data_IF_386438815054
#
_entry.id   IF_386438815054
#
_cell.length_a   1.000
_cell.length_b   1.000
_cell.length_c   1.000
_cell.angle_alpha   90.00
_cell.angle_beta   90.00
_cell.angle_gamma   90.00
#
_symmetry.space_group_name_H-M   'P 1'
#
loop_
_entity.id
_entity.type
_entity.pdbx_description
1 polymer ?
#
# COMPACT_ATOMS: atom_id res chain seq x y z
N UNK A 1 -18.20 21.31 -17.44
CA UNK A 1 -17.20 22.00 -17.03
C UNK A 1 -16.66 21.21 -16.07
N UNK A 2 -14.80 21.94 -15.87
CA UNK A 2 -14.03 20.76 -15.36
C UNK A 2 -14.32 21.37 -13.94
N UNK A 3 -14.65 20.58 -12.85
CA UNK A 3 -14.72 21.49 -11.54
C UNK A 3 -12.78 21.22 -10.83
N UNK A 4 -12.91 21.51 -9.98
CA UNK A 4 -11.58 21.97 -9.06
C UNK A 4 -11.91 21.85 -7.44
N UNK A 5 -11.04 20.76 -6.98
CA UNK A 5 -10.76 20.88 -5.77
C UNK A 5 -9.50 21.61 -5.12
N UNK A 6 -9.37 22.28 -3.92
CA UNK A 6 -8.11 22.85 -3.54
C UNK A 6 -8.12 22.16 -1.95
N UNK A 7 -6.90 21.16 -1.89
CA UNK A 7 -6.85 20.92 -0.36
C UNK A 7 -5.82 22.11 -0.05
N UNK A 8 -5.44 22.62 1.35
CA UNK A 8 -4.52 23.59 1.70
C UNK A 8 -3.97 23.11 3.61
N UNK A 9 -2.80 23.24 3.66
CA UNK A 9 -2.55 23.17 5.11
C UNK A 9 -2.38 24.13 5.47
N UNK A 10 -2.68 24.69 6.49
CA UNK A 10 -2.71 26.06 7.03
C UNK A 10 -1.16 26.38 7.98
N UNK A 11 -0.92 25.39 8.26
CA UNK A 11 0.36 25.68 9.38
C UNK A 11 2.06 26.00 8.33
N UNK A 12 2.29 25.45 6.74
CA UNK A 12 2.77 25.23 5.85
C UNK A 12 2.86 26.17 4.40
N UNK A 13 0.92 26.28 4.53
CA UNK A 13 0.50 27.43 3.47
C UNK A 13 0.65 26.26 2.15
N UNK A 14 1.09 25.17 2.04
CA UNK A 14 0.94 24.41 1.14
C UNK A 14 -0.49 24.04 0.19
N UNK A 15 -0.51 24.19 -0.80
CA UNK A 15 -2.48 23.54 -1.30
C UNK A 15 -1.70 22.70 -2.88
N UNK A 16 -2.82 22.07 -2.97
CA UNK A 16 -3.06 20.93 -4.22
C UNK A 16 -3.96 21.12 -4.42
N UNK A 17 -4.00 21.41 -5.51
CA UNK A 17 -5.58 21.47 -6.32
C UNK A 17 -5.47 20.37 -7.76
N UNK A 18 -7.05 19.63 -7.90
CA UNK A 18 -6.98 18.66 -8.31
C UNK A 18 -8.40 19.11 -9.34
N UNK A 19 -7.71 19.05 -10.42
CA UNK A 19 -8.96 19.58 -11.65
C UNK A 19 -9.45 18.50 -12.94
N UNK A 20 -10.65 18.19 -13.02
CA UNK A 20 -11.13 17.91 -13.87
C UNK A 20 -12.84 17.02 -13.96
N UNK A 21 -13.26 16.44 -14.68
CA UNK A 21 -14.49 15.94 -14.64
C UNK A 21 -14.68 14.74 -13.53
N UNK A 22 -15.32 15.74 -12.12
CA UNK A 22 -16.01 14.71 -11.57
C UNK A 22 -17.35 13.88 -11.54
N UNK A 23 -17.14 12.39 -10.54
CA UNK A 23 -18.32 11.56 -10.65
C UNK A 23 -19.80 12.72 -9.92
N UNK A 24 -20.35 12.15 -10.70
CA UNK A 24 -22.10 12.82 -9.78
C UNK A 24 -22.17 11.98 -8.64
N UNK A 25 -21.47 11.07 -8.32
CA UNK A 25 -21.73 10.51 -7.08
C UNK A 25 -21.27 11.04 -5.58
N UNK A 26 -22.07 11.58 -4.56
CA UNK A 26 -21.76 12.49 -3.78
C UNK A 26 -20.67 12.00 -2.53
N UNK A 27 -20.21 10.27 -2.55
CA UNK A 27 -19.37 9.27 -1.94
C UNK A 27 -18.00 9.86 -2.87
N UNK A 28 -17.99 9.66 -3.94
CA UNK A 28 -17.11 9.44 -4.86
C UNK A 28 -16.46 10.95 -4.73
N UNK A 29 -16.96 11.96 -4.93
CA UNK A 29 -16.46 13.30 -4.36
C UNK A 29 -16.02 14.12 -3.13
N UNK A 30 -16.41 12.89 -2.56
CA UNK A 30 -16.31 13.10 -0.44
C UNK A 30 -14.90 12.49 -0.50
N UNK A 31 -14.52 11.25 -1.38
CA UNK A 31 -13.39 10.43 -1.60
C UNK A 31 -12.34 10.84 -2.29
N UNK A 32 -12.42 11.94 -3.30
CA UNK A 32 -11.21 12.82 -3.68
C UNK A 32 -10.90 13.83 -3.00
N UNK A 33 -11.81 14.76 -2.31
CA UNK A 33 -11.51 15.84 -1.04
C UNK A 33 -10.61 14.98 -0.38
N UNK A 34 -10.99 14.10 0.17
CA UNK A 34 -10.52 13.02 1.61
C UNK A 34 -8.91 12.92 1.08
N UNK A 35 -8.50 12.20 0.00
CA UNK A 35 -7.45 11.75 -0.39
C UNK A 35 -6.68 13.09 -1.00
N UNK A 36 -7.32 13.95 -1.22
CA UNK A 36 -6.97 15.41 -2.04
C UNK A 36 -5.54 16.33 -0.47
N UNK A 37 -6.58 16.13 0.71
CA UNK A 37 -6.36 16.61 2.05
C UNK A 37 -5.34 15.67 2.66
N UNK A 38 -5.60 14.23 2.59
CA UNK A 38 -4.21 13.16 2.89
C UNK A 38 -2.76 12.87 2.14
N UNK A 39 -3.35 13.79 0.96
CA UNK A 39 -1.87 13.81 0.24
C UNK A 39 -1.34 15.75 0.70
N UNK A 40 -1.89 16.22 0.91
CA UNK A 40 -1.36 17.91 1.29
C UNK A 40 -0.66 17.36 2.75
N UNK A 41 -1.36 16.86 3.47
CA UNK A 41 -0.69 16.66 4.37
C UNK A 41 0.49 15.96 4.69
N UNK A 42 0.17 15.02 3.65
CA UNK A 42 1.88 14.09 3.94
C UNK A 42 2.84 14.80 3.52
N UNK A 43 2.60 15.73 2.59
CA UNK A 43 3.57 16.98 1.35
C UNK A 43 3.99 17.66 2.61
N UNK A 44 3.19 18.20 2.92
CA UNK A 44 3.57 19.24 4.12
C UNK A 44 4.30 18.52 5.74
N UNK A 45 4.10 17.59 5.75
CA UNK A 45 5.34 16.58 6.69
C UNK A 45 6.29 16.58 5.94
N UNK A 46 6.56 16.07 4.91
CA UNK A 46 7.73 15.93 4.45
C UNK A 46 8.48 17.61 4.02
N UNK A 47 7.70 18.15 3.52
CA UNK A 47 8.33 19.72 3.29
C UNK A 47 8.88 20.19 4.77
N UNK A 48 8.35 20.04 6.17
CA UNK A 48 8.72 20.16 7.20
C UNK A 48 10.11 19.53 7.96
N UNK A 49 10.33 18.33 6.85
CA UNK A 49 11.84 17.80 7.33
C UNK A 49 12.82 18.81 7.29
N UNK A 50 13.19 19.31 8.30
CA UNK A 50 14.59 20.19 8.11
C UNK A 50 15.97 19.17 7.83
N UNK A 51 16.30 18.03 8.39
CA UNK A 51 17.39 17.33 7.64
C UNK A 51 16.93 16.57 5.72
N UNK A 52 18.14 17.34 5.07
CA UNK A 52 17.96 17.21 3.43
C UNK A 52 17.98 16.16 3.34
N UNK A 53 18.64 14.83 3.33
CA UNK A 53 18.69 13.71 3.58
C UNK A 53 17.71 12.53 3.73
N UNK A 54 16.99 12.88 4.77
CA UNK A 54 15.80 12.06 5.59
C UNK A 54 14.37 12.80 4.95
N UNK A 55 14.51 14.08 4.05
CA UNK A 55 13.29 14.53 3.50
C UNK A 55 13.50 14.31 2.19
N UNK A 56 14.92 13.87 1.52
CA UNK A 56 14.79 12.93 0.15
C UNK A 56 14.45 11.42 -0.08
N UNK A 57 15.04 11.44 1.23
CA UNK A 57 14.43 9.60 1.63
C UNK A 57 12.79 9.39 1.61
N UNK A 58 12.30 10.18 2.29
CA UNK A 58 10.99 10.50 2.36
C UNK A 58 10.05 10.89 1.13
N UNK A 59 10.42 11.46 0.19
CA UNK A 59 9.89 12.02 -1.10
C UNK A 59 10.02 10.24 -1.96
N UNK A 60 11.04 9.97 -1.75
CA UNK A 60 11.48 8.54 -2.45
C UNK A 60 10.43 7.58 -2.03
N UNK A 61 10.32 7.70 -0.69
CA UNK A 61 9.24 6.12 -0.51
C UNK A 61 7.76 6.80 -0.94
N UNK A 62 7.49 7.49 -0.65
CA UNK A 62 6.20 7.95 -0.77
C UNK A 62 6.14 8.46 -2.41
N UNK A 63 7.04 7.96 -3.46
CA UNK A 63 6.74 8.18 -5.09
C UNK A 63 6.74 6.93 -5.54
N UNK A 64 7.78 6.16 -5.15
CA UNK A 64 7.13 4.15 -5.03
C UNK A 64 5.69 4.14 -4.29
N UNK A 65 5.35 4.42 -3.28
CA UNK A 65 3.92 4.38 -2.82
C UNK A 65 2.92 4.51 -4.14
N UNK A 66 3.09 5.76 -4.39
CA UNK A 66 1.78 5.96 -5.06
C UNK A 66 2.31 4.98 -7.11
N UNK A 67 3.33 5.57 -7.03
CA UNK A 67 3.70 4.00 -8.00
C UNK A 67 3.18 2.66 -8.00
N UNK A 68 3.35 2.32 -6.79
CA UNK A 68 2.50 0.88 -6.98
C UNK A 68 1.04 1.06 -6.12
N UNK A 69 0.56 1.97 -5.81
CA UNK A 69 -0.74 2.04 -6.03
C UNK A 69 -1.56 2.64 -7.04
N UNK A 70 -1.20 3.27 -8.04
CA UNK A 70 -1.23 3.47 -9.51
C UNK A 70 -1.09 2.04 -10.25
N UNK A 71 -0.30 0.83 -9.83
CA UNK A 71 0.01 -0.05 -10.34
C UNK A 71 -1.06 -1.25 -10.16
N UNK A 72 -1.28 -0.64 -9.28
CA UNK A 72 -2.63 -1.91 -8.30
C UNK A 72 -3.48 -1.67 -8.95
N UNK A 73 -4.26 -0.23 -8.75
CA UNK A 73 -5.66 0.25 -10.13
C UNK A 73 -5.59 0.23 -11.36
N UNK A 74 -4.63 -0.10 -11.83
CA UNK A 74 -4.50 -0.48 -13.33
C UNK A 74 -4.43 -1.86 -13.47
N UNK A 75 -4.46 -2.51 -12.10
CA UNK A 75 -4.29 -4.33 -12.34
C UNK A 75 -2.83 -4.66 -13.16
N UNK A 76 -1.85 -3.91 -12.97
CA UNK A 76 -0.29 -4.24 -13.58
C UNK A 76 0.67 -4.83 -12.38
N UNK A 77 0.60 -6.05 -12.40
CA UNK A 77 1.15 -6.88 -11.92
C UNK A 77 2.53 -6.90 -11.81
N UNK A 78 2.78 -7.00 -13.11
CA UNK A 78 4.43 -6.69 -13.51
C UNK A 78 5.04 -6.06 -12.94
N UNK A 79 4.74 -4.14 -13.15
CA UNK A 79 5.07 -3.49 -12.81
C UNK A 79 4.99 -3.49 -10.95
N UNK A 80 3.90 -3.94 -10.38
CA UNK A 80 3.77 -4.46 -8.86
C UNK A 80 5.13 -5.54 -8.23
N UNK A 81 5.30 -5.77 -9.25
CA UNK A 81 6.62 -6.71 -8.81
C UNK A 81 7.54 -6.53 -8.38
N UNK A 82 7.80 -5.29 -9.63
CA UNK A 82 8.98 -4.66 -10.08
C UNK A 82 8.78 -3.41 -8.79
N UNK A 83 8.05 -2.64 -8.27
CA UNK A 83 8.21 -1.84 -7.69
C UNK A 83 8.46 -2.45 -6.63
N UNK A 84 8.06 -3.71 -6.15
CA UNK A 84 7.92 -4.75 -4.60
C UNK A 84 9.38 -4.92 -4.45
N UNK A 85 9.94 -5.39 -5.38
CA UNK A 85 11.50 -5.67 -5.59
C UNK A 85 12.48 -4.54 -5.07
N UNK A 86 12.36 -3.26 -6.19
CA UNK A 86 13.07 -2.24 -5.34
C UNK A 86 12.71 -1.40 -3.97
N UNK A 87 11.56 -1.85 -3.44
CA UNK A 87 11.17 -1.57 -1.93
C UNK A 87 12.10 -2.38 -0.92
N UNK A 88 11.85 -3.96 -1.16
CA UNK A 88 12.60 -4.75 -0.59
C UNK A 88 14.36 -4.87 -0.45
N UNK A 89 15.05 -4.28 -1.83
CA UNK A 89 16.38 -4.01 -2.48
C UNK A 89 16.57 -2.29 -1.48
N UNK A 90 15.90 -1.48 -1.27
CA UNK A 90 15.89 -0.16 -0.33
C UNK A 90 16.02 -0.71 0.82
N UNK A 91 15.63 -1.59 1.44
CA UNK A 91 15.45 -2.32 3.14
C UNK A 91 16.24 -2.98 3.11
N UNK A 92 17.64 -3.32 2.05
CA UNK A 92 18.41 -3.93 2.26
C UNK A 92 18.40 -5.90 2.15
N UNK A 93 17.03 -5.59 2.13
CA UNK A 93 16.58 -7.63 1.79
C UNK A 93 17.04 -8.03 -0.03
N UNK A 94 17.57 -8.92 0.18
CA UNK A 94 18.66 -9.26 -1.25
C UNK A 94 17.33 -10.53 -1.70
N UNK A 95 17.25 -10.69 -3.31
CA UNK A 95 16.81 -11.48 -3.90
C UNK A 95 17.05 -12.81 -3.19
N UNK A 96 18.08 -13.25 -2.74
CA UNK A 96 18.72 -14.58 -1.89
C UNK A 96 17.47 -14.72 -0.38
N UNK A 97 17.45 -13.38 0.00
CA UNK A 97 17.21 -13.51 0.96
C UNK A 97 14.97 -13.72 1.39
N UNK A 98 15.10 -13.07 -0.22
CA UNK A 98 13.23 -13.25 -0.04
C UNK A 98 13.18 -14.68 -0.52
N UNK A 99 14.10 -15.69 -1.23
CA UNK A 99 14.08 -16.73 -2.02
C UNK A 99 14.06 -17.64 -0.96
N UNK A 100 14.84 -17.49 0.46
CA UNK A 100 15.12 -18.24 1.66
C UNK A 100 13.77 -18.19 2.39
N UNK A 101 13.08 -16.34 2.79
CA UNK A 101 11.70 -16.63 3.24
C UNK A 101 10.67 -17.28 2.78
N UNK A 102 10.48 -17.23 1.13
CA UNK A 102 9.60 -18.06 0.29
C UNK A 102 9.79 -19.59 0.60
N UNK A 103 11.19 -20.49 0.57
CA UNK A 103 10.77 -21.36 0.93
C UNK A 103 10.44 -22.06 2.14
N UNK A 104 11.21 -21.07 3.11
CA UNK A 104 10.37 -21.29 4.44
C UNK A 104 8.87 -21.13 5.03
N UNK A 105 8.68 -20.02 4.19
CA UNK A 105 7.04 -20.62 4.53
C UNK A 105 6.21 -21.63 3.37
N UNK A 106 6.69 -22.19 2.45
CA UNK A 106 6.57 -23.22 2.40
C UNK A 106 6.62 -24.50 2.33
N UNK A 107 7.70 -24.68 3.45
CA UNK A 107 8.18 -25.59 4.37
C UNK A 107 7.35 -25.49 5.79
N UNK A 108 6.63 -24.67 6.21
CA UNK A 108 6.32 -24.70 6.82
C UNK A 108 4.37 -24.59 6.71
N UNK A 109 3.91 -23.93 5.15
CA UNK A 109 2.80 -24.31 4.65
C UNK A 109 2.42 -26.07 4.66
N UNK A 110 3.65 -26.12 3.99
CA UNK A 110 3.24 -27.65 3.43
C UNK A 110 3.53 -28.80 4.13
N UNK A 111 3.90 -28.58 5.62
CA UNK A 111 4.32 -29.56 6.95
C UNK A 111 3.33 -30.00 7.48
N UNK A 112 1.87 -29.33 7.29
CA UNK A 112 0.63 -29.78 7.95
C UNK A 112 -0.53 -30.78 6.93
N UNK A 113 0.18 -31.71 5.76
CA UNK A 113 -0.67 -32.10 5.04
C UNK A 113 -1.00 -33.43 5.40
N UNK A 114 -0.24 -34.55 6.40
CA UNK A 114 -0.31 -35.79 6.40
C UNK A 114 0.28 -36.48 7.47
N UNK A 115 -0.91 -36.74 8.24
CA UNK A 115 -0.58 -37.82 8.94
C UNK A 115 -1.58 -37.35 10.87
N UNK A 116 -3.07 -37.85 10.21
CA UNK A 116 -3.53 -38.15 11.12
C UNK A 116 -5.24 -38.91 10.82
N UNK A 117 -5.02 -40.13 10.69
CA UNK A 117 -6.40 -41.05 9.92
C UNK A 117 -6.80 -41.76 11.55
N UNK A 118 -7.30 -41.23 12.70
CA UNK A 118 -8.36 -41.99 13.32
C UNK A 118 -9.91 -41.47 13.25
N UNK A 119 -10.46 -42.58 13.13
CA UNK A 119 -12.02 -42.12 13.32
C UNK A 119 -12.69 -41.12 14.11
N UNK A 120 -13.41 -40.63 14.31
CA UNK A 120 -14.06 -40.12 15.25
C UNK A 120 -15.10 -41.13 16.43
N UNK A 121 -14.46 -40.95 17.42
CA UNK A 121 -15.61 -41.82 18.25
C UNK A 121 -17.09 -40.98 18.49
N UNK A 122 -17.93 -41.82 17.73
CA UNK A 122 -19.51 -41.50 17.99
C UNK A 122 -19.67 -41.94 19.06
N UNK A 123 -20.59 -41.33 20.28
CA UNK A 123 -21.19 -41.44 21.00
C UNK A 123 -22.95 -42.14 20.62
N UNK A 124 -23.11 -43.04 21.57
CA UNK A 124 -24.37 -43.83 21.10
C UNK A 124 -25.61 -42.84 21.09
N UNK A 125 -26.76 -43.32 20.05
CA UNK A 125 -27.74 -42.38 19.96
C UNK A 125 -28.57 -42.70 21.26
N UNK A 126 -29.12 -41.41 22.26
CA UNK A 126 -29.88 -41.12 23.42
C UNK A 126 -31.01 -41.51 22.46
N UNK A 127 -32.36 -42.48 22.71
CA UNK A 127 -33.41 -43.13 22.52
C UNK A 127 -34.54 -42.15 23.56
#
# INVERSE_FOLDING_TARGET
>A
MPEQYIASDKNTGLEVAVTGTFPPHPDDRVRIARTCTLFTRLMSTILSTENDSDRRERFMAIETQLEMADALIREDMEEVQRLMQRVMERMGISKEQLDELARRLIDELGGDGGQDESPPNLPPPIN
#
